data_IF_912459836760
#
_entry.id   IF_912459836760
#
_cell.length_a   1.000
_cell.length_b   1.000
_cell.length_c   1.000
_cell.angle_alpha   90.00
_cell.angle_beta   90.00
_cell.angle_gamma   90.00
#
_symmetry.space_group_name_H-M   'P 1'
#
loop_
_entity.id
_entity.type
_entity.pdbx_description
1 polymer ?
#
# COMPACT_ATOMS: atom_id res chain seq x y z
N UNK A 1 -19.85 14.50 20.13
CA UNK A 1 -20.38 12.99 19.79
C UNK A 1 -19.59 13.01 18.39
N UNK A 2 -18.22 12.30 18.81
CA UNK A 2 -16.95 11.41 17.28
C UNK A 2 -17.03 9.88 17.70
N UNK A 3 -17.80 9.89 16.64
CA UNK A 3 -17.93 8.21 16.23
C UNK A 3 -17.04 7.65 15.73
N UNK A 4 -15.65 7.14 16.17
CA UNK A 4 -14.55 6.34 16.10
C UNK A 4 -14.89 5.80 15.02
N UNK A 5 -14.78 5.18 13.76
CA UNK A 5 -15.12 4.66 12.72
C UNK A 5 -13.88 3.21 13.05
N UNK A 6 -14.68 2.26 13.14
CA UNK A 6 -14.35 1.31 13.09
C UNK A 6 -12.87 0.62 12.41
N UNK A 7 -11.67 0.19 13.38
CA UNK A 7 -10.50 -0.28 12.31
C UNK A 7 -10.69 -1.57 11.72
N UNK A 8 -10.55 -1.59 10.48
CA UNK A 8 -10.75 -2.59 9.33
C UNK A 8 -9.56 -3.41 9.46
N UNK A 9 -10.21 -5.00 10.29
CA UNK A 9 -8.94 -6.01 10.60
C UNK A 9 -8.16 -6.36 9.88
N UNK A 10 -6.73 -5.82 10.45
CA UNK A 10 -5.81 -6.80 10.15
C UNK A 10 -5.40 -7.83 11.08
N UNK A 11 -4.97 -8.91 10.66
CA UNK A 11 -5.17 -10.52 11.48
C UNK A 11 -4.01 -11.34 10.81
N UNK A 12 -2.90 -11.47 11.71
CA UNK A 12 -1.72 -11.98 11.06
C UNK A 12 -1.89 -13.54 11.84
N UNK A 13 -1.95 -14.57 10.79
CA UNK A 13 -2.19 -16.31 11.34
C UNK A 13 -0.81 -16.68 11.27
N UNK A 14 -0.46 -16.89 12.79
CA UNK A 14 1.45 -17.61 13.05
C UNK A 14 0.53 -18.90 12.72
N UNK A 15 1.20 -20.19 12.06
CA UNK A 15 1.60 -21.20 12.20
C UNK A 15 0.35 -22.04 12.17
N UNK A 16 -0.08 -22.52 11.41
CA UNK A 16 -1.30 -23.55 11.43
C UNK A 16 -2.79 -23.30 11.85
N UNK A 17 -2.93 -23.49 13.23
CA UNK A 17 -3.28 -23.17 14.48
C UNK A 17 -4.40 -22.23 14.26
N UNK A 18 -5.58 -22.00 13.76
CA UNK A 18 -6.54 -21.47 14.38
C UNK A 18 -6.91 -21.26 16.08
N UNK A 19 -6.02 -19.98 16.57
CA UNK A 19 -5.93 -20.24 18.16
C UNK A 19 -7.09 -18.55 18.10
N UNK A 20 -8.19 -19.19 17.97
CA UNK A 20 -9.19 -18.03 18.12
C UNK A 20 -9.10 -17.45 19.76
N UNK A 21 -8.82 -16.68 19.85
CA UNK A 21 -9.21 -16.11 21.26
C UNK A 21 -10.62 -15.37 20.88
N UNK A 22 -11.31 -16.50 21.40
CA UNK A 22 -12.89 -16.17 21.88
C UNK A 22 -12.84 -15.16 23.14
N UNK A 23 -12.76 -13.86 22.92
CA UNK A 23 -13.28 -12.84 23.58
C UNK A 23 -15.15 -12.36 23.10
N UNK A 24 -15.65 -12.92 24.35
CA UNK A 24 -16.92 -13.22 24.69
C UNK A 24 -17.89 -11.84 24.68
N UNK A 25 -18.58 -11.44 23.74
CA UNK A 25 -19.27 -10.47 22.82
C UNK A 25 -19.52 -10.10 22.02
N UNK A 26 -21.13 -10.29 22.12
CA UNK A 26 -22.25 -9.95 21.36
C UNK A 26 -21.46 -9.64 19.65
N UNK A 27 -21.85 -10.63 18.68
CA UNK A 27 -21.42 -11.19 17.67
C UNK A 27 -21.80 -9.45 16.44
N UNK A 28 -20.69 -8.55 15.89
CA UNK A 28 -21.46 -8.08 14.67
C UNK A 28 -20.99 -9.08 13.34
N UNK A 29 -22.62 -9.43 13.14
CA UNK A 29 -22.19 -10.18 11.83
C UNK A 29 -21.49 -9.45 10.48
N UNK A 30 -20.53 -9.78 10.24
CA UNK A 30 -19.59 -8.97 9.13
C UNK A 30 -20.38 -9.25 7.92
N UNK A 31 -20.99 -9.14 6.60
CA UNK A 31 -21.00 -9.65 5.53
C UNK A 31 -20.20 -10.31 4.91
N UNK A 32 -18.94 -10.94 5.65
CA UNK A 32 -17.85 -10.98 4.70
C UNK A 32 -17.06 -12.29 5.61
N UNK A 33 -16.77 -13.00 4.80
CA UNK A 33 -15.65 -14.32 5.39
C UNK A 33 -14.70 -13.62 5.75
N UNK A 34 -14.35 -13.95 7.22
CA UNK A 34 -13.04 -13.64 8.16
C UNK A 34 -11.71 -14.05 7.35
N UNK A 35 -10.73 -13.67 7.89
CA UNK A 35 -9.25 -13.72 7.42
C UNK A 35 -9.55 -14.31 6.04
N UNK A 36 -10.31 -13.70 5.13
CA UNK A 36 -9.78 -13.83 3.80
C UNK A 36 -9.53 -12.30 2.85
N UNK A 37 -9.74 -11.47 3.35
CA UNK A 37 -9.44 -10.43 2.70
C UNK A 37 -7.73 -9.70 4.08
N UNK A 38 -6.63 -9.45 3.29
CA UNK A 38 -5.49 -8.53 3.28
C UNK A 38 -4.53 -9.81 4.86
N UNK A 39 -4.89 -11.02 4.35
CA UNK A 39 -4.35 -12.35 5.33
C UNK A 39 -2.67 -12.32 4.88
N UNK A 40 -1.72 -12.55 5.68
CA UNK A 40 -0.48 -12.93 4.97
C UNK A 40 -0.42 -14.63 6.04
N UNK A 41 -0.13 -15.24 5.76
CA UNK A 41 0.56 -16.75 6.49
C UNK A 41 2.09 -16.49 6.59
N UNK A 42 2.21 -16.59 7.76
CA UNK A 42 3.93 -16.57 7.93
C UNK A 42 4.59 -18.20 7.94
N UNK A 43 5.96 -17.77 7.55
CA UNK A 43 6.70 -19.03 6.93
C UNK A 43 7.97 -18.82 7.71
N UNK A 44 8.35 -19.92 8.47
CA UNK A 44 8.75 -20.44 9.50
C UNK A 44 9.47 -19.57 10.41
N UNK A 45 8.29 -19.18 10.93
CA UNK A 45 8.08 -18.18 12.50
C UNK A 45 8.63 -16.73 11.93
N UNK A 46 9.23 -16.42 10.90
CA UNK A 46 9.79 -14.98 10.39
C UNK A 46 8.40 -14.09 10.37
N UNK A 47 8.10 -13.50 11.31
CA UNK A 47 6.80 -12.61 11.38
C UNK A 47 7.21 -11.24 11.06
N UNK A 48 8.95 -10.85 10.73
CA UNK A 48 8.94 -9.73 10.16
C UNK A 48 9.21 -9.30 8.64
N UNK A 49 9.13 -10.39 7.83
CA UNK A 49 9.03 -10.74 6.40
C UNK A 49 7.49 -10.88 5.85
N UNK A 50 6.66 -11.45 6.64
CA UNK A 50 5.42 -11.47 6.79
C UNK A 50 4.79 -9.95 6.76
N UNK A 51 5.29 -9.27 8.06
CA UNK A 51 4.84 -8.07 8.22
C UNK A 51 5.37 -7.21 6.91
N UNK A 52 6.29 -7.21 6.85
CA UNK A 52 6.95 -6.41 5.40
C UNK A 52 5.81 -6.56 3.82
N UNK A 53 5.81 -7.70 3.66
CA UNK A 53 4.90 -7.94 2.70
C UNK A 53 3.67 -7.64 2.81
N UNK A 54 2.85 -7.87 4.04
CA UNK A 54 1.46 -7.36 4.45
C UNK A 54 1.84 -5.87 3.78
N UNK A 55 2.88 -4.84 4.56
CA UNK A 55 2.69 -3.43 4.16
C UNK A 55 3.07 -3.33 2.91
N UNK A 56 3.68 -4.09 1.99
CA UNK A 56 4.05 -3.50 0.45
C UNK A 56 2.51 -4.16 -0.14
N UNK A 57 2.15 -4.62 0.11
CA UNK A 57 0.70 -5.20 -0.38
C UNK A 57 -0.45 -3.96 0.25
N UNK A 58 -0.27 -3.51 1.22
CA UNK A 58 -1.21 -2.54 1.38
C UNK A 58 -1.09 -0.90 0.75
N UNK A 59 0.45 -0.98 0.77
CA UNK A 59 0.75 0.22 -0.15
C UNK A 59 0.71 0.02 -1.43
N UNK A 60 0.48 -0.92 -2.36
CA UNK A 60 0.71 -0.81 -3.56
C UNK A 60 -1.15 -1.31 -4.07
N UNK A 61 -1.52 -1.33 -2.94
CA UNK A 61 -3.50 -0.65 -2.85
C UNK A 61 -3.84 0.04 -2.61
N UNK A 62 -2.45 1.03 -2.32
CA UNK A 62 -3.17 2.96 -1.55
C UNK A 62 -3.67 2.56 -0.66
N UNK A 63 -4.01 2.06 -0.04
CA UNK A 63 -4.92 1.62 1.37
C UNK A 63 -4.59 2.61 2.42
N UNK A 64 -2.80 2.81 2.90
CA UNK A 64 -2.13 3.28 3.71
C UNK A 64 -2.54 4.73 3.56
N UNK A 65 -2.54 5.46 2.39
CA UNK A 65 -2.77 6.54 1.58
C UNK A 65 -4.05 7.15 2.13
N UNK A 66 -4.98 6.23 1.26
CA UNK A 66 -6.88 6.38 1.71
C UNK A 66 -6.94 6.86 2.71
N UNK A 67 -6.25 6.10 4.01
CA UNK A 67 -6.58 6.04 5.60
C UNK A 67 -5.96 7.28 6.11
N UNK A 68 -4.90 7.53 5.74
CA UNK A 68 -3.94 8.91 6.17
C UNK A 68 -5.10 10.20 5.85
N UNK A 69 -5.48 9.80 4.08
CA UNK A 69 -6.37 11.05 3.45
C UNK A 69 -8.05 10.97 4.73
N UNK A 70 -8.46 9.62 4.66
CA UNK A 70 -9.76 10.01 5.56
C UNK A 70 -9.47 10.61 7.47
N UNK A 71 -7.85 10.83 8.00
CA UNK A 71 -7.80 11.18 9.21
C UNK A 71 -8.72 12.69 9.66
N UNK A 72 -9.02 13.54 8.31
CA UNK A 72 -9.35 14.70 8.27
C UNK A 72 -10.09 15.05 7.40
N UNK A 73 -11.07 15.59 7.02
CA UNK A 73 -12.04 16.14 5.84
C UNK A 73 -11.17 16.72 5.09
N UNK A 74 -11.04 16.22 3.77
CA UNK A 74 -10.60 17.21 2.49
C UNK A 74 -11.84 17.87 1.47
N UNK A 75 -11.17 19.11 1.33
CA UNK A 75 -12.22 19.50 0.63
C UNK A 75 -12.26 19.34 -0.74
N UNK A 76 -13.75 19.60 -1.69
CA UNK A 76 -13.76 18.65 -2.90
C UNK A 76 -12.87 19.49 -4.09
N UNK A 77 -12.64 20.68 -3.82
CA UNK A 77 -11.79 21.89 -4.35
C UNK A 77 -10.62 21.16 -4.13
N UNK A 78 -10.02 20.86 -3.13
CA UNK A 78 -8.50 20.68 -2.82
C UNK A 78 -8.10 19.09 -3.22
N UNK A 79 -9.23 18.24 -3.18
CA UNK A 79 -9.00 16.79 -3.99
C UNK A 79 -8.86 16.92 -5.28
N UNK A 80 -9.44 17.37 -6.18
CA UNK A 80 -9.80 17.78 -7.46
C UNK A 80 -8.50 18.39 -8.02
N UNK A 81 -7.41 19.38 -7.12
CA UNK A 81 -6.46 20.18 -7.81
C UNK A 81 -4.87 19.00 -7.06
N UNK A 82 -5.19 18.30 -5.96
CA UNK A 82 -4.74 17.37 -5.90
C UNK A 82 -4.22 16.13 -6.68
N UNK A 83 -5.47 15.50 -7.04
CA UNK A 83 -5.93 14.50 -8.39
C UNK A 83 -5.06 14.92 -9.39
N UNK A 84 -5.27 16.04 -10.13
CA UNK A 84 -4.58 16.99 -10.88
C UNK A 84 -3.09 16.87 -11.02
N UNK A 85 -2.59 17.10 -9.96
CA UNK A 85 -1.37 17.17 -9.93
C UNK A 85 -0.73 15.54 -9.70
N UNK A 86 -1.22 15.30 -9.08
CA UNK A 86 -1.03 13.45 -8.90
C UNK A 86 -0.70 13.26 -10.57
N UNK A 87 -2.08 12.92 -11.63
CA UNK A 87 -1.85 12.79 -12.89
C UNK A 87 -0.65 13.19 -13.50
N UNK A 88 -0.55 14.46 -13.77
CA UNK A 88 0.66 15.43 -14.29
C UNK A 88 2.09 14.68 -13.75
N UNK A 89 1.88 14.60 -12.00
CA UNK A 89 3.60 13.78 -11.76
C UNK A 89 3.75 12.62 -12.43
N UNK A 90 2.76 12.07 -11.99
CA UNK A 90 2.85 10.89 -13.06
C UNK A 90 3.48 10.46 -14.48
N UNK A 91 2.51 11.10 -14.88
CA UNK A 91 2.91 11.60 -16.64
C UNK A 91 4.14 11.69 -16.95
N UNK A 92 4.83 13.25 -16.18
CA UNK A 92 6.11 13.69 -16.04
C UNK A 92 7.14 12.50 -15.85
N UNK A 93 6.93 11.83 -14.85
CA UNK A 93 7.89 10.89 -14.31
C UNK A 93 8.04 9.55 -15.21
N UNK A 94 6.87 8.98 -15.79
CA UNK A 94 7.01 7.71 -16.69
C UNK A 94 7.50 8.34 -17.89
N UNK A 95 7.27 8.95 -18.45
CA UNK A 95 7.94 10.38 -19.67
C UNK A 95 9.78 10.39 -19.18
N UNK A 96 9.79 10.71 -18.03
CA UNK A 96 11.18 10.91 -17.75
C UNK A 96 11.83 9.67 -17.55
N UNK A 97 11.34 8.81 -17.07
CA UNK A 97 11.66 7.15 -16.95
C UNK A 97 12.13 6.40 -18.56
N UNK A 98 11.29 6.74 -18.87
CA UNK A 98 11.26 6.34 -20.86
C UNK A 98 12.41 6.98 -21.09
N UNK A 99 12.88 7.91 -20.89
CA UNK A 99 14.02 9.28 -21.45
C UNK A 99 15.36 8.71 -20.67
N UNK A 100 15.23 8.37 -19.78
CA UNK A 100 16.28 7.67 -19.54
C UNK A 100 16.86 6.53 -19.64
N UNK A 101 15.75 5.69 -19.71
CA UNK A 101 16.38 4.22 -19.86
C UNK A 101 16.13 4.57 -21.88
N UNK A 102 16.14 4.85 -22.54
CA UNK A 102 16.27 5.42 -23.55
C UNK A 102 18.13 6.01 -24.26
N UNK A 103 18.39 7.34 -23.38
CA UNK A 103 19.77 8.10 -23.53
C UNK A 103 20.71 6.61 -22.58
N UNK A 104 20.51 5.85 -21.40
CA UNK A 104 21.21 5.31 -20.69
C UNK A 104 22.09 3.61 -21.61
N UNK A 105 21.39 3.54 -23.17
CA UNK A 105 21.77 2.83 -23.95
C UNK A 105 23.05 3.58 -24.76
N UNK A 106 23.14 4.67 -25.11
CA UNK A 106 24.35 5.35 -25.46
C UNK A 106 25.03 5.84 -24.23
N UNK A 107 24.98 5.42 -23.15
CA UNK A 107 25.61 5.98 -22.12
C UNK A 107 27.25 4.95 -22.05
N UNK A 108 27.78 5.40 -22.70
CA UNK A 108 28.95 4.59 -23.31
C UNK A 108 30.21 5.69 -22.94
N UNK A 109 31.87 5.37 -22.98
CA UNK A 109 33.00 5.80 -22.92
C UNK A 109 33.05 6.54 -23.97
N UNK A 110 33.34 7.78 -24.05
CA UNK A 110 33.72 8.25 -25.32
C UNK A 110 35.01 7.74 -26.39
N UNK A 111 34.04 7.38 -27.81
CA UNK A 111 35.31 6.45 -28.31
C UNK A 111 36.47 7.08 -28.80
N UNK A 112 36.20 8.58 -28.75
CA UNK A 112 37.48 9.69 -29.65
C UNK A 112 37.88 10.58 -28.20
N UNK A 113 38.70 9.57 -27.46
CA UNK A 113 39.56 10.67 -26.27
C UNK A 113 40.68 11.49 -26.73
N UNK A 114 40.57 12.45 -26.91
CA UNK A 114 41.56 13.15 -27.16
C UNK A 114 41.77 13.62 -28.27
N UNK A 115 40.68 14.22 -28.84
CA UNK A 115 40.23 14.14 -30.37
C UNK A 115 39.48 15.90 -30.29
#
# INVERSE_FOLDING_TARGET
>A
MLRVLRGRNVSVLIDGSARTVSLGGAGNMSNHLRFVARTVMVRDGNVDAAYNALTRILSVDGIVETVKRKRYYEKPCRRRQRENYENCKRIYHAEMARKISFISRADRQDPWLGC
#
